data_IF_115777424095
#
_entry.id   IF_115777424095
#
_cell.length_a   1.000
_cell.length_b   1.000
_cell.length_c   1.000
_cell.angle_alpha   90.00
_cell.angle_beta   90.00
_cell.angle_gamma   90.00
#
_symmetry.space_group_name_H-M   'P 1'
#
loop_
_entity.id
_entity.type
_entity.pdbx_description
1 polymer ?
#
# COMPACT_ATOMS: atom_id res chain seq x y z
N UNK A 1 -3.92 -13.15 -24.86
CA UNK A 1 -4.83 -12.70 -24.71
C UNK A 1 -5.27 -13.66 -23.41
N UNK A 2 -5.97 -12.98 -22.41
CA UNK A 2 -6.54 -13.14 -20.98
C UNK A 2 -7.69 -14.05 -21.38
N UNK A 3 -7.56 -15.15 -22.30
CA UNK A 3 -9.03 -16.08 -22.66
C UNK A 3 -9.18 -17.81 -21.50
N UNK A 4 -8.10 -17.74 -20.97
CA UNK A 4 -7.86 -18.94 -20.64
C UNK A 4 -6.97 -19.24 -18.86
N UNK A 5 -8.03 -19.16 -18.44
CA UNK A 5 -7.74 -19.18 -16.38
C UNK A 5 -7.97 -20.33 -15.91
N UNK A 6 -7.55 -21.61 -16.91
CA UNK A 6 -7.71 -23.23 -16.07
C UNK A 6 -6.59 -23.44 -15.23
N UNK A 7 -5.60 -22.59 -15.53
CA UNK A 7 -4.18 -23.44 -14.49
C UNK A 7 -3.80 -21.67 -14.12
N UNK A 8 -4.49 -20.66 -13.71
CA UNK A 8 -3.82 -19.12 -13.37
C UNK A 8 -5.06 -19.23 -11.95
N UNK A 9 -4.12 -18.74 -11.10
CA UNK A 9 -4.67 -18.46 -9.62
C UNK A 9 -5.10 -16.73 -9.67
N UNK A 10 -6.08 -16.33 -9.51
CA UNK A 10 -6.95 -14.93 -9.28
C UNK A 10 -6.33 -14.04 -8.84
N UNK A 11 -5.79 -14.33 -7.45
CA UNK A 11 -4.09 -13.32 -7.06
C UNK A 11 -3.04 -12.96 -7.87
N UNK A 12 -2.42 -13.63 -8.82
CA UNK A 12 -1.76 -13.78 -9.30
C UNK A 12 -2.07 -12.49 -10.67
N UNK A 13 -2.79 -12.77 -11.21
CA UNK A 13 -3.66 -11.63 -12.27
C UNK A 13 -3.48 -10.73 -11.52
N UNK A 14 -4.10 -10.40 -10.30
CA UNK A 14 -4.15 -9.28 -9.25
C UNK A 14 -3.25 -8.68 -9.36
N UNK A 15 -2.29 -9.14 -8.66
CA UNK A 15 -0.92 -8.65 -8.56
C UNK A 15 -0.10 -8.18 -9.92
N UNK A 16 -0.18 -8.95 -10.81
CA UNK A 16 0.41 -8.82 -12.32
C UNK A 16 -0.20 -7.39 -13.12
N UNK A 17 -1.51 -7.47 -12.89
CA UNK A 17 -2.34 -6.45 -13.18
C UNK A 17 -2.20 -5.00 -12.72
N UNK A 18 -2.41 -4.72 -11.00
CA UNK A 18 -1.96 -4.13 -10.14
C UNK A 18 -0.23 -3.47 -10.53
N UNK A 19 0.70 -3.99 -10.73
CA UNK A 19 2.30 -3.71 -11.11
C UNK A 19 2.92 -3.42 -12.56
N UNK A 20 1.93 -4.05 -13.49
CA UNK A 20 1.90 -3.56 -14.75
C UNK A 20 1.15 -3.06 -15.84
N UNK A 21 0.02 -3.05 -15.47
CA UNK A 21 -0.92 -2.70 -16.10
C UNK A 21 -1.44 -0.82 -16.00
N UNK A 22 -0.90 -0.35 -14.89
CA UNK A 22 -0.87 0.98 -14.66
C UNK A 22 -0.62 1.92 -15.89
N UNK A 23 0.28 1.89 -15.67
CA UNK A 23 1.34 3.23 -17.56
C UNK A 23 0.66 2.76 -18.41
N UNK A 24 0.20 1.56 -18.62
CA UNK A 24 -0.82 0.83 -20.40
C UNK A 24 -2.31 1.54 -20.00
N UNK A 25 -2.95 1.62 -18.99
CA UNK A 25 -4.18 1.82 -18.66
C UNK A 25 -4.08 3.68 -18.69
N UNK A 26 -3.28 3.86 -18.30
CA UNK A 26 -2.81 5.69 -18.04
C UNK A 26 -2.86 6.20 -19.54
N UNK A 27 -1.82 5.60 -20.49
CA UNK A 27 -1.49 5.98 -21.41
C UNK A 27 -2.56 5.60 -22.83
N UNK A 28 -3.55 4.77 -22.66
CA UNK A 28 -4.51 4.46 -23.21
C UNK A 28 -6.00 5.06 -23.38
N UNK A 29 -5.82 5.84 -22.02
CA UNK A 29 -7.18 6.35 -21.54
C UNK A 29 -8.14 7.07 -22.95
N UNK A 30 -8.64 7.46 -22.85
CA UNK A 30 -9.91 7.95 -23.46
C UNK A 30 -10.02 9.67 -23.00
N UNK A 31 -9.51 10.53 -23.77
CA UNK A 31 -9.92 12.05 -23.23
C UNK A 31 -11.23 11.94 -23.99
N UNK A 32 -11.91 12.05 -22.61
CA UNK A 32 -13.52 12.06 -22.70
C UNK A 32 -13.37 13.10 -21.67
N UNK A 33 -15.05 13.59 -21.59
CA UNK A 33 -15.72 13.87 -19.86
C UNK A 33 -15.86 13.10 -19.12
N UNK A 34 -15.43 11.69 -19.04
CA UNK A 34 -15.01 11.18 -17.84
C UNK A 34 -13.71 10.09 -18.37
N UNK A 35 -12.62 10.00 -17.25
CA UNK A 35 -12.08 8.86 -17.73
C UNK A 35 -13.04 7.45 -17.24
N UNK A 36 -11.76 7.03 -18.54
CA UNK A 36 -12.29 5.58 -19.26
C UNK A 36 -11.44 4.73 -19.63
N UNK A 37 -11.53 3.47 -19.01
CA UNK A 37 -11.05 2.28 -19.48
C UNK A 37 -11.41 1.89 -20.86
N UNK A 38 -10.85 1.62 -21.90
CA UNK A 38 -11.05 0.96 -22.79
C UNK A 38 -11.21 -0.34 -23.03
N UNK A 39 -11.65 -1.44 -23.01
CA UNK A 39 -11.78 -2.50 -23.20
C UNK A 39 -11.52 -3.79 -24.09
N UNK A 40 -10.66 -3.03 -25.39
CA UNK A 40 -10.04 -3.26 -26.49
C UNK A 40 -8.73 -3.25 -25.91
N UNK A 41 -8.41 -1.99 -24.63
CA UNK A 41 -7.11 -1.95 -24.26
C UNK A 41 -6.70 -3.12 -23.32
N UNK A 42 -7.92 -3.30 -22.63
CA UNK A 42 -7.90 -4.03 -21.38
C UNK A 42 -7.38 -5.78 -22.48
N UNK A 43 -8.50 -5.99 -23.25
CA UNK A 43 -8.33 -7.55 -24.17
C UNK A 43 -7.04 -7.76 -24.31
N UNK A 44 -6.30 -6.72 -25.12
CA UNK A 44 -5.11 -6.67 -25.53
C UNK A 44 -3.99 -6.96 -24.65
N UNK A 45 -4.25 -6.41 -23.53
CA UNK A 45 -2.65 -6.32 -22.62
C UNK A 45 -2.44 -7.71 -22.06
N UNK A 46 -1.05 -7.97 -22.63
CA UNK A 46 -0.27 -9.09 -22.52
C UNK A 46 0.03 -9.18 -20.68
N UNK A 47 -0.34 -10.87 -21.10
CA UNK A 47 0.11 -11.21 -19.17
C UNK A 47 0.86 -12.54 -19.72
N UNK A 48 2.08 -12.59 -19.20
CA UNK A 48 3.20 -13.82 -18.71
C UNK A 48 2.79 -14.95 -18.18
N UNK A 49 2.11 -15.44 -18.31
CA UNK A 49 2.02 -16.69 -17.52
C UNK A 49 2.77 -18.07 -17.35
N UNK A 50 3.71 -18.19 -16.03
CA UNK A 50 4.58 -19.20 -15.81
C UNK A 50 3.77 -20.95 -15.25
N UNK A 51 4.50 -21.40 -15.55
CA UNK A 51 4.16 -23.15 -14.69
C UNK A 51 3.63 -23.02 -13.39
N UNK A 52 2.33 -23.45 -13.56
CA UNK A 52 1.92 -23.31 -12.30
C UNK A 52 2.62 -23.76 -11.01
N UNK A 53 3.89 -24.20 -10.82
CA UNK A 53 4.50 -24.64 -9.19
C UNK A 53 4.94 -22.73 -9.14
N UNK A 54 5.17 -22.23 -10.32
CA UNK A 54 6.06 -20.99 -10.22
C UNK A 54 5.17 -20.09 -9.31
N UNK A 55 4.00 -20.19 -10.45
CA UNK A 55 2.36 -18.96 -10.12
C UNK A 55 2.70 -19.31 -8.21
N UNK A 56 2.50 -20.60 -7.85
CA UNK A 56 2.33 -20.85 -6.43
C UNK A 56 3.45 -20.15 -5.19
N UNK A 57 4.61 -19.93 -6.00
CA UNK A 57 6.00 -19.77 -5.21
C UNK A 57 5.61 -18.11 -5.54
N UNK A 58 5.14 -17.62 -6.45
CA UNK A 58 5.44 -16.55 -6.30
C UNK A 58 4.28 -15.45 -5.39
N UNK A 59 3.04 -15.94 -5.87
CA UNK A 59 1.99 -15.96 -4.56
C UNK A 59 2.39 -15.60 -3.21
N UNK A 60 2.37 -16.77 -3.12
CA UNK A 60 3.60 -17.39 -1.50
C UNK A 60 4.03 -16.02 -1.18
N UNK A 61 5.06 -16.06 -1.46
CA UNK A 61 6.38 -14.92 -1.63
C UNK A 61 5.66 -13.20 -0.81
N UNK A 62 5.12 -13.11 -2.43
CA UNK A 62 4.35 -12.05 -2.47
C UNK A 62 3.75 -11.92 -1.16
N UNK A 63 2.25 -12.69 -0.84
CA UNK A 63 1.59 -12.59 0.04
C UNK A 63 2.66 -12.36 1.62
N UNK A 64 3.59 -13.13 1.42
CA UNK A 64 4.67 -13.13 2.98
C UNK A 64 5.42 -11.74 3.11
N UNK A 65 5.80 -11.12 2.08
CA UNK A 65 5.83 -10.02 2.06
C UNK A 65 5.27 -8.71 2.35
N UNK A 66 4.46 -8.83 1.63
CA UNK A 66 2.74 -7.76 2.08
C UNK A 66 2.40 -7.74 3.19
N UNK A 67 2.30 -9.06 4.07
CA UNK A 67 1.91 -8.94 5.43
C UNK A 67 2.92 -8.53 6.04
N UNK A 68 4.51 -8.49 6.21
CA UNK A 68 5.25 -8.14 6.56
C UNK A 68 5.60 -7.01 6.56
N UNK A 69 5.04 -5.86 5.45
CA UNK A 69 5.08 -4.61 5.26
C UNK A 69 4.07 -3.72 6.09
N UNK A 70 2.90 -4.65 5.91
CA UNK A 70 1.44 -4.34 6.62
C UNK A 70 1.60 -4.05 8.25
N UNK A 71 2.38 -5.14 8.39
CA UNK A 71 2.65 -4.77 9.86
C UNK A 71 3.71 -4.14 10.49
N UNK A 72 4.73 -3.62 9.37
CA UNK A 72 5.56 -2.33 9.80
C UNK A 72 4.75 -1.33 9.52
N UNK A 73 4.00 -1.21 8.81
CA UNK A 73 3.30 0.16 8.48
C UNK A 73 2.12 0.47 9.82
N UNK A 74 1.62 -0.72 10.37
CA UNK A 74 0.54 -0.45 11.50
C UNK A 74 1.37 -0.05 12.49
N UNK A 75 2.23 -0.57 13.13
CA UNK A 75 3.58 -0.50 14.12
C UNK A 75 3.76 0.98 14.37
N UNK A 76 4.39 1.53 13.25
CA UNK A 76 4.94 2.51 12.58
C UNK A 76 3.56 4.18 12.90
N UNK A 77 2.41 3.64 12.30
CA UNK A 77 1.34 4.27 12.52
C UNK A 77 0.73 4.51 14.21
N UNK A 78 1.10 3.06 15.07
CA UNK A 78 0.16 3.22 16.40
C UNK A 78 1.78 4.43 17.03
N UNK A 79 2.71 4.03 16.15
CA UNK A 79 4.08 4.61 17.42
C UNK A 79 3.37 6.11 17.27
N UNK A 80 2.91 7.21 16.05
CA UNK A 80 2.86 8.37 15.73
C UNK A 80 1.73 8.38 16.53
N UNK A 81 0.37 7.78 16.72
CA UNK A 81 -0.86 7.83 17.38
C UNK A 81 0.11 8.25 18.96
N UNK A 82 1.05 7.57 19.27
CA UNK A 82 0.95 7.40 20.70
C UNK A 82 1.84 8.11 21.07
N UNK A 83 2.61 8.84 20.34
CA UNK A 83 3.11 10.10 20.15
C UNK A 83 2.92 11.16 20.11
N UNK A 84 1.63 10.98 19.97
CA UNK A 84 0.47 12.35 19.81
C UNK A 84 -0.22 12.81 21.25
N UNK A 85 -1.04 11.02 21.73
CA UNK A 85 -1.41 11.02 22.75
C UNK A 85 -0.91 11.77 23.87
N UNK A 86 0.28 11.09 23.70
CA UNK A 86 1.84 11.62 25.26
C UNK A 86 1.95 13.16 24.83
N UNK A 87 1.80 14.01 23.67
CA UNK A 87 2.23 14.91 23.69
C UNK A 87 1.06 15.82 24.38
N UNK A 88 -0.13 15.42 23.83
CA UNK A 88 -1.29 16.14 24.01
C UNK A 88 -1.62 16.04 25.58
N UNK A 89 -0.86 14.84 26.77
CA UNK A 89 -1.12 14.42 28.06
C UNK A 89 -0.04 15.15 29.02
N UNK A 90 1.61 15.39 28.58
CA UNK A 90 2.32 16.52 28.70
C UNK A 90 1.95 17.79 28.99
N UNK A 91 1.20 18.18 27.76
CA UNK A 91 0.74 19.63 27.53
C UNK A 91 0.13 19.93 28.58
N UNK A 92 -1.06 18.78 28.58
CA UNK A 92 -2.34 18.86 29.86
C UNK A 92 -1.90 18.97 31.13
N UNK A 93 -0.66 18.31 31.25
CA UNK A 93 -0.15 18.22 32.41
C UNK A 93 0.52 19.25 33.04
N UNK A 94 1.38 19.84 32.41
CA UNK A 94 2.13 21.33 32.61
C UNK A 94 1.21 22.44 32.37
N UNK A 95 -0.11 22.50 31.56
CA UNK A 95 -0.88 23.61 31.71
C UNK A 95 -2.40 23.61 33.43
N UNK A 96 -1.99 21.96 33.57
CA UNK A 96 -2.68 22.18 34.72
C UNK A 96 -1.68 21.74 36.33
N UNK A 97 -1.01 22.52 36.17
CA UNK A 97 0.54 22.52 37.25
C UNK A 97 1.21 20.93 37.93
N UNK A 98 0.38 20.37 36.82
CA UNK A 98 0.76 18.91 37.34
C UNK A 98 2.14 18.18 37.28
N UNK A 99 2.84 18.98 35.87
CA UNK A 99 4.28 18.96 35.91
C UNK A 99 4.48 20.76 35.94
N UNK A 100 6.09 20.80 36.72
CA UNK A 100 6.12 22.55 36.50
C UNK A 100 7.35 22.31 35.55
N UNK A 101 6.91 23.58 35.00
CA UNK A 101 7.78 23.57 33.81
C UNK A 101 8.53 25.08 33.39
N UNK A 102 8.77 25.77 35.05
CA UNK A 102 8.52 27.03 34.69
C UNK A 102 10.46 27.66 34.15
N UNK A 103 11.27 26.52 35.24
CA UNK A 103 12.69 26.69 34.78
C UNK A 103 13.24 25.65 33.91
N UNK A 104 12.52 25.39 32.78
CA UNK A 104 12.89 24.56 31.82
C UNK A 104 13.35 25.13 30.94
N UNK A 105 14.72 24.30 30.14
CA UNK A 105 15.28 24.92 29.00
C UNK A 105 15.08 23.70 27.91
N UNK A 106 15.24 24.16 26.70
CA UNK A 106 15.18 22.98 25.62
C UNK A 106 16.54 22.91 25.38
N UNK A 107 17.08 21.62 25.10
CA UNK A 107 18.28 21.22 25.08
C UNK A 107 18.86 22.20 23.64
N UNK A 108 19.41 22.55 23.49
CA UNK A 108 20.58 23.35 22.11
C UNK A 108 20.39 21.68 21.36
N UNK A 109 20.14 22.11 20.14
CA UNK A 109 20.24 21.10 19.39
C UNK A 109 21.59 21.12 18.25
#
# INVERSE_FOLDING_TARGET
MLNNFRHITGKFVFNYLEQNFYKVAMAGQAKSTVDSLRLPLFLNFEVTIPPIEEIQEIVSKVGVLKNKYQSLISSAENAIKLMGERRTALISAAVTGKIDVRDWQAPNG
#
